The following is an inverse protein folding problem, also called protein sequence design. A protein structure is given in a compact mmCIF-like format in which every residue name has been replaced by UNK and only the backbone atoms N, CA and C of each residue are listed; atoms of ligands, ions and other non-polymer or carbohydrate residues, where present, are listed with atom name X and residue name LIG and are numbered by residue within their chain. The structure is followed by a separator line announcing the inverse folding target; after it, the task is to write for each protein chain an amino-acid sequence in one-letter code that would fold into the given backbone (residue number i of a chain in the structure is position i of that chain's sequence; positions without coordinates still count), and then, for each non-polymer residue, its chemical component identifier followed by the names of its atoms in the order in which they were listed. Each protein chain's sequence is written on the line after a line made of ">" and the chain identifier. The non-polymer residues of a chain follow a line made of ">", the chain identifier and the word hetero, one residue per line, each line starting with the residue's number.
data_IF_553046284344
#
_entry.id   IF_553046284344
#
_cell.length_a   1.000
_cell.length_b   1.000
_cell.length_c   1.000
_cell.angle_alpha   90.00
_cell.angle_beta   90.00
_cell.angle_gamma   90.00
#
_symmetry.space_group_name_H-M   'P 1'
#
loop_
_entity.id
_entity.type
_entity.pdbx_description
1 polymer ?
#
# COMPACT_ATOMS: atom_id res chain seq x y z
N UNK A 1 16.72 4.15 -21.61
CA UNK A 1 16.58 5.56 -21.52
C UNK A 1 15.74 5.50 -23.10
N UNK A 2 14.30 5.51 -23.08
CA UNK A 2 13.95 5.74 -24.47
C UNK A 2 14.43 7.31 -24.89
N UNK A 3 14.87 7.56 -25.73
CA UNK A 3 15.12 8.91 -26.10
C UNK A 3 13.82 9.94 -27.09
N UNK A 4 13.24 10.40 -26.25
CA UNK A 4 11.89 11.30 -27.06
C UNK A 4 12.30 12.18 -27.67
N UNK A 5 11.63 11.78 -28.94
CA UNK A 5 11.96 13.42 -29.67
C UNK A 5 11.18 14.48 -29.46
N UNK A 6 12.15 15.54 -29.12
CA UNK A 6 11.69 16.88 -28.42
C UNK A 6 10.63 18.04 -29.10
N UNK A 7 10.38 17.32 -30.82
CA UNK A 7 9.48 17.66 -31.60
C UNK A 7 8.39 17.19 -31.89
N UNK A 8 7.78 16.16 -30.48
CA UNK A 8 6.44 15.50 -31.02
C UNK A 8 5.34 16.71 -30.72
N UNK A 9 4.25 17.11 -31.30
CA UNK A 9 3.16 17.47 -30.71
C UNK A 9 2.64 17.07 -29.68
N UNK A 10 1.79 18.41 -28.76
CA UNK A 10 1.57 18.01 -27.09
C UNK A 10 0.25 16.91 -27.20
N UNK A 11 -0.49 16.63 -28.38
CA UNK A 11 -1.55 15.70 -28.42
C UNK A 11 -0.93 13.98 -28.65
N UNK A 12 0.05 14.13 -29.34
CA UNK A 12 0.78 13.37 -30.03
C UNK A 12 1.79 12.78 -28.57
N UNK A 13 2.24 13.39 -27.81
CA UNK A 13 3.37 12.99 -26.63
C UNK A 13 1.94 12.59 -25.41
N UNK A 14 0.79 12.96 -25.41
CA UNK A 14 -0.48 12.53 -24.76
C UNK A 14 -0.53 11.34 -25.37
N UNK A 15 -0.84 10.99 -26.55
CA UNK A 15 -1.02 9.28 -26.81
C UNK A 15 -0.04 8.58 -26.56
N UNK A 16 1.21 8.93 -27.18
CA UNK A 16 2.15 8.08 -26.58
C UNK A 16 2.07 7.56 -24.82
N UNK A 17 1.83 8.41 -24.14
CA UNK A 17 1.51 8.30 -23.15
C UNK A 17 0.82 7.58 -22.46
N UNK A 18 -0.53 7.67 -23.03
CA UNK A 18 -1.55 6.65 -22.64
C UNK A 18 -1.24 5.28 -23.18
N UNK A 19 -0.76 5.03 -24.25
CA UNK A 19 -0.41 3.40 -24.50
C UNK A 19 0.45 2.80 -23.45
N UNK A 20 1.32 3.60 -22.82
CA UNK A 20 2.71 3.48 -21.96
C UNK A 20 2.17 2.90 -20.62
N UNK A 21 1.11 3.35 -20.48
CA UNK A 21 0.22 3.29 -18.60
C UNK A 21 -0.63 1.94 -18.82
N UNK A 22 -1.00 1.75 -19.74
CA UNK A 22 -2.05 1.00 -20.64
C UNK A 22 -1.01 -0.39 -20.48
N UNK A 23 -0.32 -0.27 -20.99
CA UNK A 23 0.60 -1.33 -21.84
C UNK A 23 1.76 -1.76 -20.51
N UNK A 24 2.05 -0.97 -19.93
CA UNK A 24 2.84 -1.40 -18.47
C UNK A 24 1.91 -2.01 -17.58
N UNK A 25 0.33 -1.77 -17.29
CA UNK A 25 -0.46 -2.50 -16.61
C UNK A 25 -0.44 -3.58 -16.60
N UNK A 26 -0.78 -3.96 -18.49
CA UNK A 26 -1.23 -5.04 -19.03
C UNK A 26 0.12 -6.51 -18.73
N UNK A 27 1.47 -5.91 -18.86
CA UNK A 27 2.24 -6.58 -18.84
C UNK A 27 2.73 -6.83 -16.83
N UNK A 28 2.36 -6.06 -16.14
CA UNK A 28 2.38 -6.53 -14.79
C UNK A 28 1.20 -7.22 -14.17
N UNK A 29 0.28 -7.13 -14.85
CA UNK A 29 -0.75 -8.02 -14.29
C UNK A 29 -0.87 -9.70 -14.64
N UNK A 30 -0.29 -9.40 -16.10
CA UNK A 30 0.21 -10.93 -16.73
C UNK A 30 1.09 -11.58 -15.76
N UNK A 31 2.30 -11.07 -14.68
CA UNK A 31 2.91 -11.07 -13.51
C UNK A 31 2.63 -11.47 -12.39
N UNK A 32 1.39 -10.85 -12.14
CA UNK A 32 0.96 -10.98 -11.08
C UNK A 32 -0.50 -12.12 -11.11
N UNK A 33 -0.49 -13.34 -10.07
CA UNK A 33 -0.95 -14.09 -10.00
C UNK A 33 -2.43 -13.89 -9.74
N UNK A 34 -3.48 -14.68 -9.67
CA UNK A 34 -5.19 -14.76 -9.17
C UNK A 34 -4.86 -14.93 -7.71
N UNK A 35 -5.57 -14.03 -7.26
CA UNK A 35 -5.94 -13.59 -5.66
C UNK A 35 -4.38 -12.87 -4.76
N UNK A 36 -3.89 -12.47 -5.49
CA UNK A 36 -3.18 -11.21 -5.44
C UNK A 36 -3.22 -9.87 -5.66
N UNK A 37 -3.41 -8.62 -5.16
CA UNK A 37 -4.10 -7.58 -5.56
C UNK A 37 -2.86 -6.82 -6.02
N UNK A 38 -3.04 -6.47 -7.26
CA UNK A 38 -2.02 -5.01 -7.60
C UNK A 38 -2.03 -3.93 -6.72
N UNK A 39 -1.99 -3.16 -5.95
CA UNK A 39 -2.04 -1.89 -6.21
C UNK A 39 -0.98 -0.83 -6.74
N UNK A 40 -1.29 -0.21 -7.60
CA UNK A 40 -0.41 0.68 -8.43
C UNK A 40 -0.12 1.96 -7.68
N UNK A 41 1.32 2.08 -7.52
CA UNK A 41 1.63 2.99 -6.07
C UNK A 41 1.56 4.40 -7.20
N UNK A 42 0.64 5.67 -6.67
CA UNK A 42 0.57 6.65 -7.67
C UNK A 42 1.18 7.85 -7.14
N UNK A 43 1.59 7.84 -5.99
CA UNK A 43 2.03 9.28 -5.71
C UNK A 43 3.25 10.05 -6.54
N UNK A 44 3.19 11.00 -6.44
CA UNK A 44 3.81 12.28 -7.21
C UNK A 44 3.80 11.97 -8.71
N UNK A 45 2.62 11.28 -8.91
CA UNK A 45 1.84 11.32 -10.53
C UNK A 45 0.82 12.45 -10.48
N UNK A 46 0.33 12.89 -11.91
CA UNK A 46 -0.88 13.72 -12.03
C UNK A 46 -2.09 12.74 -12.08
N UNK A 47 -2.82 13.25 -12.16
CA UNK A 47 -4.62 13.08 -11.86
C UNK A 47 -4.65 12.54 -13.61
N UNK A 48 -4.17 12.94 -14.55
CA UNK A 48 -4.70 12.04 -16.14
C UNK A 48 -3.49 10.16 -15.95
N UNK A 49 -2.45 10.51 -14.96
CA UNK A 49 -2.01 9.30 -15.38
C UNK A 49 -2.76 8.01 -14.44
N UNK A 50 -3.15 8.26 -13.63
CA UNK A 50 -4.23 7.52 -12.60
C UNK A 50 -6.10 7.32 -13.44
N UNK A 51 -6.21 8.45 -14.28
CA UNK A 51 -7.08 8.01 -15.08
C UNK A 51 -6.68 7.06 -16.38
N UNK A 52 -6.17 7.39 -16.78
CA UNK A 52 -5.43 6.26 -18.03
C UNK A 52 -5.25 4.76 -17.17
N UNK A 53 -4.98 4.53 -15.57
CA UNK A 53 -4.47 3.50 -15.50
C UNK A 53 -5.98 2.75 -14.92
N UNK A 54 -6.91 4.24 -14.55
CA UNK A 54 -8.48 3.16 -14.36
C UNK A 54 -9.01 3.21 -15.33
N UNK A 55 -9.06 3.47 -16.55
CA UNK A 55 -9.64 3.32 -17.96
C UNK A 55 -9.19 1.90 -18.18
N UNK A 56 -7.83 1.92 -18.22
CA UNK A 56 -7.23 0.13 -17.87
C UNK A 56 -7.52 -0.57 -17.39
N UNK A 57 -8.80 -0.45 -16.34
CA UNK A 57 -9.13 -1.42 -15.47
C UNK A 57 -8.55 -1.20 -14.33
N UNK A 58 -7.84 -0.34 -13.42
CA UNK A 58 -7.13 -0.11 -12.46
C UNK A 58 -8.52 0.17 -11.67
N UNK A 59 -8.20 -0.24 -10.08
CA UNK A 59 -8.85 0.43 -9.36
C UNK A 59 -8.11 0.33 -8.02
N UNK A 60 -7.17 -0.45 -7.53
CA UNK A 60 -6.19 -0.44 -6.10
C UNK A 60 -5.11 0.57 -6.39
N UNK A 61 -5.19 1.71 -6.18
CA UNK A 61 -4.49 2.78 -5.84
C UNK A 61 -3.67 3.53 -4.64
N UNK A 62 -2.28 3.68 -4.35
CA UNK A 62 -1.54 3.87 -3.33
C UNK A 62 -1.04 5.21 -3.46
N UNK A 63 -1.15 5.77 -2.39
CA UNK A 63 -0.73 6.72 -2.03
C UNK A 63 0.23 7.33 -0.69
N UNK A 64 1.01 7.86 -0.54
CA UNK A 64 1.58 8.17 0.36
C UNK A 64 1.46 9.47 1.13
N UNK A 65 1.46 10.38 0.48
CA UNK A 65 0.31 12.08 0.82
C UNK A 65 -0.69 11.92 1.43
N UNK A 66 -1.14 12.22 2.84
CA UNK A 66 -2.70 12.16 2.74
C UNK A 66 -3.21 13.64 1.93
N UNK A 67 -3.06 14.82 1.94
CA UNK A 67 -3.09 16.08 0.69
C UNK A 67 -3.68 15.14 -0.84
N UNK A 68 -2.34 14.90 -1.08
CA UNK A 68 -2.34 14.40 -2.86
C UNK A 68 -3.21 13.56 -2.81
N UNK A 69 -4.14 12.29 -1.70
CA UNK A 69 -4.15 11.62 -1.71
C UNK A 69 -5.97 12.14 -1.82
N UNK A 70 -6.30 13.30 -0.88
CA UNK A 70 -7.58 14.21 -0.93
C UNK A 70 -8.09 14.57 -2.72
N UNK A 71 -6.76 15.01 -2.51
CA UNK A 71 -7.18 15.92 -3.84
C UNK A 71 -7.38 15.53 -4.96
N UNK A 72 -6.88 14.02 -5.46
CA UNK A 72 -7.33 13.16 -6.60
C UNK A 72 -8.41 12.82 -6.40
N UNK A 73 -8.83 12.18 -4.89
CA UNK A 73 -10.14 11.42 -4.71
C UNK A 73 -10.85 12.14 -4.76
N UNK A 74 -11.40 13.61 -4.95
CA UNK A 74 -11.95 15.01 -5.46
C UNK A 74 -12.46 14.83 -6.98
N UNK A 75 -11.47 14.42 -7.67
CA UNK A 75 -11.29 14.90 -9.37
C UNK A 75 -11.50 13.18 -9.79
N UNK A 76 -11.28 11.84 -9.77
CA UNK A 76 -11.49 10.63 -10.25
C UNK A 76 -12.27 9.89 -9.80
N UNK A 77 -12.67 8.93 -10.31
CA UNK A 77 -13.92 8.15 -9.92
C UNK A 77 -13.92 7.75 -8.60
N UNK A 78 -15.25 7.25 -8.03
CA UNK A 78 -15.59 7.16 -6.93
C UNK A 78 -15.29 5.28 -6.62
N UNK A 79 -15.64 5.01 -7.62
CA UNK A 79 -15.09 3.17 -7.26
C UNK A 79 -13.71 2.99 -7.19
N UNK A 80 -12.74 4.31 -6.94
CA UNK A 80 -10.92 4.20 -6.90
C UNK A 80 -11.11 3.35 -5.36
N UNK A 81 -10.58 2.13 -4.84
CA UNK A 81 -9.68 1.57 -3.57
C UNK A 81 -8.74 2.51 -3.54
N UNK A 82 -8.55 3.59 -2.31
CA UNK A 82 -7.90 4.12 -2.23
C UNK A 82 -7.16 3.19 -1.07
N UNK A 83 -5.35 2.93 -0.99
CA UNK A 83 -4.61 2.34 -0.38
C UNK A 83 -3.67 3.84 0.23
N UNK A 84 -3.79 4.07 1.77
CA UNK A 84 -2.98 4.26 2.43
C UNK A 84 -1.48 3.98 2.38
N UNK A 85 -0.18 4.05 2.19
CA UNK A 85 0.69 3.18 2.08
C UNK A 85 2.30 3.90 2.59
N UNK A 86 2.12 5.08 2.73
CA UNK A 86 3.17 5.92 3.18
C UNK A 86 2.96 6.35 4.88
N UNK A 87 4.05 6.86 5.18
CA UNK A 87 4.51 7.29 6.89
C UNK A 87 2.77 8.31 7.46
N UNK A 88 1.81 7.98 8.03
CA UNK A 88 0.94 8.63 8.71
C UNK A 88 0.98 9.39 10.14
N UNK A 89 1.12 10.70 9.85
CA UNK A 89 0.82 11.29 10.84
C UNK A 89 -0.48 11.74 11.11
N UNK A 90 -0.53 11.65 12.83
CA UNK A 90 -2.12 11.77 13.45
C UNK A 90 -2.82 12.94 13.06
N UNK A 91 -2.38 14.00 12.44
CA UNK A 91 -2.87 15.12 12.29
C UNK A 91 -3.84 15.54 10.97
N UNK A 92 -2.61 14.93 9.84
CA UNK A 92 -3.28 14.18 8.81
C UNK A 92 -4.31 13.14 8.57
N UNK A 93 -4.69 12.45 9.82
CA UNK A 93 -6.06 11.15 9.38
C UNK A 93 -7.20 11.72 8.98
N UNK A 94 -7.61 12.89 9.56
CA UNK A 94 -8.95 13.35 8.85
C UNK A 94 -8.82 13.75 7.47
N UNK A 95 -7.77 13.77 6.67
CA UNK A 95 -8.09 13.81 5.37
C UNK A 95 -8.31 12.53 3.96
N UNK A 96 -8.00 11.33 5.12
CA UNK A 96 -8.01 10.35 4.50
C UNK A 96 -9.40 9.13 4.94
N UNK A 97 -9.69 9.64 6.10
CA UNK A 97 -10.80 8.89 6.72
C UNK A 97 -11.97 8.89 6.35
N UNK A 98 -12.40 9.50 5.54
CA UNK A 98 -13.53 10.19 4.93
C UNK A 98 -14.05 8.19 3.83
N UNK A 99 -12.95 8.16 3.13
CA UNK A 99 -13.28 7.33 1.95
C UNK A 99 -11.83 6.24 1.77
N UNK A 100 -10.65 6.08 2.66
CA UNK A 100 -9.36 5.69 2.46
C UNK A 100 -10.59 4.05 2.66
N UNK A 101 -9.80 3.17 1.94
CA UNK A 101 -10.34 1.83 1.68
C UNK A 101 -9.29 1.05 2.66
N UNK A 102 -7.76 0.94 2.82
CA UNK A 102 -6.73 0.44 3.75
C UNK A 102 -6.05 1.12 4.21
N UNK A 103 -5.51 0.95 5.14
CA UNK A 103 -4.47 1.99 5.86
C UNK A 103 -3.53 0.98 6.09
N UNK A 104 -2.27 0.95 5.23
CA UNK A 104 -0.78 -0.40 5.43
C UNK A 104 -0.44 0.38 6.30
N UNK A 105 0.12 1.49 6.92
CA UNK A 105 0.83 1.79 7.45
C UNK A 105 1.10 2.55 9.09
N UNK A 106 -0.02 1.20 9.48
CA UNK A 106 0.06 1.41 11.28
C UNK A 106 0.97 1.12 12.04
N UNK A 107 1.96 1.72 12.57
CA UNK A 107 3.64 1.35 13.27
C UNK A 107 3.42 1.44 14.67
N UNK A 108 2.32 2.42 15.17
CA UNK A 108 2.25 2.60 16.42
C UNK A 108 1.16 2.35 16.91
N UNK A 109 0.43 2.02 18.28
CA UNK A 109 -0.40 1.87 19.16
C UNK A 109 -1.20 3.12 19.37
N UNK A 110 -0.64 4.54 19.00
CA UNK A 110 -1.08 5.83 19.34
C UNK A 110 -2.05 6.10 17.75
N UNK A 111 -1.23 5.63 16.69
CA UNK A 111 -1.52 5.96 15.49
C UNK A 111 -2.95 5.05 15.14
N UNK A 112 -2.90 3.98 15.35
CA UNK A 112 -4.40 2.94 15.43
C UNK A 112 -5.34 3.86 16.33
N UNK A 113 -4.76 3.80 17.40
CA UNK A 113 -5.83 4.82 18.30
C UNK A 113 -6.48 6.25 17.68
N UNK A 114 -5.52 7.45 17.19
CA UNK A 114 -6.13 8.09 16.71
C UNK A 114 -6.59 7.92 14.87
N UNK A 115 -6.51 6.82 14.48
CA UNK A 115 -7.40 6.42 13.36
C UNK A 115 -8.55 5.87 13.73
N UNK A 116 -8.86 5.29 14.59
CA UNK A 116 -10.19 4.54 15.26
C UNK A 116 -10.60 5.87 15.78
N UNK A 117 -10.26 6.82 16.58
CA UNK A 117 -10.94 7.82 17.33
C UNK A 117 -11.39 8.87 15.83
N UNK A 118 -11.07 8.83 14.84
CA UNK A 118 -11.45 9.56 13.65
C UNK A 118 -12.38 9.07 12.91
N UNK A 119 -12.09 7.96 12.54
CA UNK A 119 -13.20 6.75 11.89
C UNK A 119 -14.61 6.95 12.53
N UNK A 120 -14.56 6.74 14.03
CA UNK A 120 -15.60 7.30 14.70
C UNK A 120 -16.65 8.32 14.72
N UNK A 121 -15.82 9.13 14.11
CA UNK A 121 -16.63 10.71 13.65
C UNK A 121 -17.36 10.28 12.56
N UNK A 122 -16.77 9.19 11.46
CA UNK A 122 -17.51 9.38 10.02
C UNK A 122 -18.20 8.37 10.14
N UNK A 123 -18.69 7.88 11.05
CA UNK A 123 -19.32 6.22 11.32
C UNK A 123 -18.96 5.58 10.59
N UNK A 124 -17.30 5.42 10.52
CA UNK A 124 -16.91 4.32 9.75
C UNK A 124 -15.96 2.93 10.65
N UNK A 125 -15.45 1.85 10.03
CA UNK A 125 -14.94 0.79 10.27
C UNK A 125 -13.73 1.10 9.26
N UNK A 126 -12.31 1.35 9.43
CA UNK A 126 -11.55 1.45 8.29
C UNK A 126 -10.81 0.28 8.83
N UNK A 127 -10.29 -0.15 7.48
CA UNK A 127 -9.42 -1.58 7.48
C UNK A 127 -7.88 -1.14 7.42
N UNK A 128 -7.41 -1.73 8.29
CA UNK A 128 -5.69 -1.58 8.67
C UNK A 128 -4.77 -2.24 8.53
N UNK A 129 -3.66 -2.40 8.18
CA UNK A 129 -2.50 -3.36 8.29
C UNK A 129 -1.36 -3.18 9.56
N UNK A 130 -1.23 -3.79 9.97
CA UNK A 130 0.19 -3.33 11.08
C UNK A 130 1.41 -3.65 10.69
N UNK A 131 2.13 -2.28 10.93
CA UNK A 131 3.48 -2.16 9.26
C UNK A 131 4.63 -3.07 10.58
N UNK A 132 5.08 -3.78 9.93
CA UNK A 132 6.40 -4.42 10.64
C UNK A 132 7.96 -3.64 10.29
N UNK A 133 8.73 -3.63 10.95
CA UNK A 133 9.70 -3.23 10.81
C UNK A 133 10.84 -4.76 10.24
N UNK A 134 11.35 -4.94 9.20
CA UNK A 134 11.62 -6.42 8.75
C UNK A 134 13.00 -6.01 7.90
N UNK A 135 12.92 -4.69 7.46
CA UNK A 135 14.37 -4.65 7.27
C UNK A 135 15.80 -4.62 8.22
N UNK A 136 16.87 -4.79 7.17
CA UNK A 136 18.27 -4.84 8.15
C UNK A 136 18.48 -2.88 8.55
N UNK A 137 17.80 -2.03 8.04
CA UNK A 137 18.21 -0.49 8.09
C UNK A 137 17.26 0.36 9.35
N UNK A 138 17.84 0.71 10.27
CA UNK A 138 17.61 0.55 11.58
C UNK A 138 16.15 2.19 11.70
N UNK A 139 16.77 2.70 10.22
CA UNK A 139 15.81 4.37 10.51
C UNK A 139 14.17 3.84 9.42
N UNK A 140 14.04 2.73 9.22
CA UNK A 140 12.61 1.92 8.72
C UNK A 140 11.53 2.30 10.15
N UNK A 141 10.48 2.75 9.84
CA UNK A 141 9.29 2.65 10.60
C UNK A 141 8.11 1.31 10.88
N UNK A 142 8.00 0.87 11.87
CA UNK A 142 7.40 -0.26 12.38
C UNK A 142 7.25 -1.31 13.40
N UNK A 143 6.39 -1.22 13.49
CA UNK A 143 6.07 -2.37 14.62
C UNK A 143 7.45 -3.83 14.80
N UNK A 144 8.07 -4.05 15.95
CA UNK A 144 8.31 -5.60 16.27
C UNK A 144 7.42 -6.91 16.55
N UNK A 145 7.56 -7.70 16.84
CA UNK A 145 6.09 -8.45 16.95
C UNK A 145 5.85 -8.19 18.43
N UNK A 146 6.62 -8.18 19.73
CA UNK A 146 6.07 -8.01 20.60
C UNK A 146 5.57 -6.28 21.39
N UNK A 147 5.84 -5.72 20.47
CA UNK A 147 5.00 -4.19 20.59
C UNK A 147 3.71 -4.94 19.99
N UNK A 148 3.45 -4.98 18.72
CA UNK A 148 2.34 -5.84 17.99
C UNK A 148 1.30 -6.61 19.28
N UNK A 149 2.18 -7.88 20.07
CA UNK A 149 1.26 -8.49 21.22
C UNK A 149 0.86 -6.88 22.12
N UNK A 150 1.42 -6.52 23.06
CA UNK A 150 1.37 -5.55 23.59
C UNK A 150 -0.15 -4.81 23.13
N UNK A 151 -0.02 -4.54 22.20
CA UNK A 151 -1.17 -3.45 21.19
C UNK A 151 -2.33 -4.46 21.60
N UNK A 152 -2.57 -5.71 20.87
CA UNK A 152 -3.49 -6.33 20.97
C UNK A 152 -4.23 -6.76 21.63
N UNK A 153 -3.29 -6.96 22.65
CA UNK A 153 -3.61 -7.56 24.52
C UNK A 153 -4.01 -6.73 25.07
N UNK A 154 -3.99 -5.34 24.67
CA UNK A 154 -3.93 -3.65 25.35
C UNK A 154 -5.74 -4.03 25.89
N UNK A 155 -6.19 -3.32 26.67
CA UNK A 155 -7.77 -2.86 27.03
C UNK A 155 -8.01 -1.90 26.15
N UNK A 156 -7.14 -0.96 25.84
CA UNK A 156 -7.57 0.25 24.91
C UNK A 156 -8.09 -0.38 23.35
N UNK A 157 -7.14 -1.23 22.60
CA UNK A 157 -7.30 -2.40 21.53
C UNK A 157 -8.63 -2.76 21.51
N UNK A 158 -9.40 -3.59 22.81
CA UNK A 158 -10.30 -3.98 23.03
C UNK A 158 -11.78 -3.03 22.63
N UNK A 159 -10.99 -1.82 22.60
CA UNK A 159 -12.53 -0.89 22.60
C UNK A 159 -12.44 -0.42 21.69
N UNK A 160 -11.43 -0.35 20.86
CA UNK A 160 -11.35 0.17 19.24
C UNK A 160 -12.37 -0.65 17.91
N UNK A 161 -13.65 0.01 18.19
CA UNK A 161 -14.74 -0.40 17.38
C UNK A 161 -14.88 0.04 15.64
N UNK A 162 -13.91 1.12 15.54
CA UNK A 162 -14.19 1.73 14.45
C UNK A 162 -12.82 1.39 13.38
N UNK A 163 -11.79 0.36 13.76
CA UNK A 163 -10.72 -0.02 12.78
C UNK A 163 -10.75 -1.49 12.87
N UNK A 164 -10.33 -2.14 12.01
CA UNK A 164 -9.84 -3.69 11.68
C UNK A 164 -8.71 -4.21 11.36
N UNK A 165 -8.49 -4.88 12.02
CA UNK A 165 -6.67 -5.07 11.23
C UNK A 165 -6.83 -6.11 10.48
N UNK A 166 -6.49 -6.23 9.29
CA UNK A 166 -6.62 -7.04 8.14
C UNK A 166 -5.38 -7.88 7.92
N UNK A 167 -4.67 -7.43 8.25
CA UNK A 167 -3.23 -8.81 8.01
C UNK A 167 -1.90 -7.32 8.63
N UNK A 168 -0.68 -8.12 7.65
CA UNK A 168 0.17 -7.12 7.90
C UNK A 168 1.10 -6.44 6.74
N UNK A 169 1.77 -5.73 7.00
CA UNK A 169 2.36 -4.91 5.71
C UNK A 169 4.38 -4.89 6.13
N UNK A 170 5.01 -5.26 5.49
CA UNK A 170 6.50 -4.88 5.67
C UNK A 170 7.19 -4.56 4.30
N UNK A 171 8.55 -3.73 4.01
CA UNK A 171 8.96 -3.38 3.36
C UNK A 171 10.66 -3.89 3.58
N UNK A 172 11.36 -4.80 2.52
CA UNK A 172 12.42 -5.45 2.47
C UNK A 172 13.72 -4.43 2.31
N UNK A 173 14.64 -4.64 2.81
CA UNK A 173 15.57 -4.36 2.58
C UNK A 173 16.10 -3.39 1.00
N UNK A 174 16.71 -2.14 0.95
CA UNK A 174 16.38 -2.20 -0.60
C UNK A 174 18.20 -2.33 -1.28
N UNK A 175 18.29 -3.78 -1.84
CA UNK A 175 19.64 -4.55 -2.01
C UNK A 175 19.23 -5.11 -3.41
N UNK A 176 20.32 -5.84 -4.04
CA UNK A 176 20.42 -6.75 -5.04
C UNK A 176 20.50 -8.14 -4.28
N UNK A 177 20.51 -8.31 -3.43
CA UNK A 177 20.77 -9.54 -2.91
C UNK A 177 18.84 -9.99 -2.50
N UNK A 178 18.67 -11.03 -3.21
CA UNK A 178 17.72 -11.78 -3.19
C UNK A 178 17.19 -12.42 -1.96
N UNK A 179 18.39 -12.97 -1.74
CA UNK A 179 18.55 -14.17 0.04
C UNK A 179 17.78 -13.24 0.52
N UNK A 180 18.54 -11.82 0.69
CA UNK A 180 18.28 -11.38 2.06
C UNK A 180 16.69 -10.71 2.07
N UNK A 181 16.59 -10.18 0.67
CA UNK A 181 14.86 -9.77 0.74
C UNK A 181 13.96 -11.36 0.90
N UNK A 182 14.04 -12.03 0.64
CA UNK A 182 13.70 -13.81 0.66
C UNK A 182 13.42 -13.58 2.18
N UNK A 183 14.40 -13.62 3.08
CA UNK A 183 14.91 -13.91 4.63
C UNK A 183 14.01 -13.22 5.24
N UNK A 184 13.59 -11.19 4.77
CA UNK A 184 12.93 -10.18 5.41
C UNK A 184 10.93 -10.56 4.82
N UNK A 185 10.87 -11.25 3.38
CA UNK A 185 9.30 -11.26 3.59
C UNK A 185 9.04 -12.48 4.19
N UNK A 186 10.18 -14.04 4.33
CA UNK A 186 9.49 -14.91 4.89
C UNK A 186 9.41 -14.37 6.50
N UNK A 187 10.32 -13.77 7.17
CA UNK A 187 9.88 -13.32 8.49
C UNK A 187 8.58 -12.68 8.84
N UNK A 188 8.09 -11.73 7.63
CA UNK A 188 6.87 -10.83 7.52
C UNK A 188 5.61 -12.31 7.73
N UNK A 189 6.24 -13.48 6.90
CA UNK A 189 4.99 -14.03 6.79
C UNK A 189 5.01 -14.87 8.08
N UNK A 190 5.92 -15.07 8.83
CA UNK A 190 6.05 -16.21 10.04
C UNK A 190 5.14 -14.98 11.17
N UNK A 191 5.59 -13.54 10.85
CA UNK A 191 4.81 -12.46 12.21
C UNK A 191 3.17 -12.83 11.57
N UNK A 192 2.70 -13.00 10.35
CA UNK A 192 1.49 -13.05 10.33
C UNK A 192 0.74 -14.26 10.56
N UNK A 193 1.55 -15.53 10.18
CA UNK A 193 0.78 -16.61 10.93
C UNK A 193 0.79 -16.93 12.31
N UNK A 194 1.80 -16.07 12.81
CA UNK A 194 1.63 -16.22 14.43
C UNK A 194 0.74 -15.56 14.80
N UNK A 195 0.15 -14.45 14.79
CA UNK A 195 -0.16 -13.04 14.71
C UNK A 195 -2.13 -13.90 14.24
N UNK A 196 -2.45 -14.73 13.25
CA UNK A 196 -3.10 -15.21 13.04
C UNK A 196 -3.44 -16.28 13.79
N UNK A 197 -2.97 -17.11 14.24
CA UNK A 197 -3.11 -18.07 14.75
C UNK A 197 -3.01 -18.19 16.57
N UNK A 198 -2.87 -17.10 16.96
CA UNK A 198 -2.92 -16.37 18.31
C UNK A 198 -3.88 -15.39 18.15
N UNK A 199 -4.69 -14.13 17.66
CA UNK A 199 -5.33 -13.02 18.29
C UNK A 199 -6.78 -13.44 16.79
N UNK A 200 -6.40 -14.01 15.29
CA UNK A 200 -7.30 -13.93 14.56
C UNK A 200 -8.10 -15.04 13.87
N UNK A 201 -7.54 -16.36 14.29
CA UNK A 201 -8.17 -17.62 14.32
C UNK A 201 -9.33 -17.94 13.49
N UNK A 202 -10.57 -16.86 14.09
CA UNK A 202 -11.46 -17.04 13.69
C UNK A 202 -12.45 -15.54 12.65
N UNK A 203 -11.42 -14.78 12.26
CA UNK A 203 -11.27 -14.16 11.80
C UNK A 203 -11.12 -13.72 10.19
N UNK A 204 -11.72 -14.31 9.66
CA UNK A 204 -11.66 -14.52 8.04
C UNK A 204 -11.28 -13.02 7.18
N UNK A 205 -11.25 -12.19 7.87
CA UNK A 205 -10.74 -10.56 6.96
C UNK A 205 -9.16 -10.37 7.71
N UNK A 206 -8.63 -11.04 8.50
CA UNK A 206 -7.05 -11.00 8.77
C UNK A 206 -6.03 -11.75 7.55
N UNK A 207 -6.34 -11.78 6.44
CA UNK A 207 -5.73 -12.24 5.62
C UNK A 207 -4.93 -11.48 4.49
N UNK A 208 -4.09 -10.45 4.71
CA UNK A 208 -3.42 -9.54 3.66
C UNK A 208 -2.49 -9.48 4.18
N UNK A 209 -1.44 -9.78 3.57
CA UNK A 209 0.14 -9.71 3.46
C UNK A 209 0.66 -8.78 2.46
N UNK A 210 1.01 -7.09 2.29
CA UNK A 210 1.50 -6.25 1.90
C UNK A 210 2.80 -6.23 2.28
N UNK A 211 3.55 -6.78 0.86
CA UNK A 211 5.07 -6.41 0.72
C UNK A 211 5.18 -6.59 -0.94
N UNK A 212 6.47 -6.33 -1.35
CA UNK A 212 7.23 -6.51 -2.89
C UNK A 212 6.55 -5.08 -3.13
N UNK A 213 7.69 -4.16 -3.71
CA UNK A 213 7.38 -3.54 -4.31
C UNK A 213 8.33 -3.49 -5.81
N UNK A 214 8.20 -2.33 -6.97
CA UNK A 214 8.66 -3.17 -8.10
C UNK A 214 9.79 -3.61 -8.42
N UNK A 215 10.88 -3.80 -7.81
CA UNK A 215 12.09 -4.32 -7.70
C UNK A 215 12.01 -5.89 -7.00
N UNK A 216 11.65 -6.19 -5.80
CA UNK A 216 10.83 -7.14 -5.42
C UNK A 216 9.74 -8.00 -5.25
N UNK A 217 8.48 -7.59 -6.28
CA UNK A 217 7.38 -7.87 -6.02
C UNK A 217 7.11 -9.38 -6.19
N UNK A 218 8.26 -10.22 -7.14
CA UNK A 218 8.07 -11.65 -7.24
C UNK A 218 8.81 -12.30 -6.40
N UNK A 219 9.69 -11.96 -5.54
CA UNK A 219 9.80 -12.85 -4.64
C UNK A 219 8.61 -12.29 -3.41
N UNK A 220 8.35 -11.77 -3.09
CA UNK A 220 7.27 -11.60 -2.01
C UNK A 220 5.99 -11.96 -2.75
N UNK A 221 5.70 -12.62 -3.92
CA UNK A 221 4.96 -13.32 -4.60
C UNK A 221 4.72 -14.80 -4.08
N UNK A 222 5.88 -15.16 -4.14
CA UNK A 222 6.55 -16.44 -4.09
C UNK A 222 6.41 -17.00 -2.45
N UNK A 223 7.04 -15.39 -1.84
CA UNK A 223 7.09 -15.54 -0.02
C UNK A 223 5.20 -15.79 0.51
N UNK A 224 4.19 -15.35 -0.38
CA UNK A 224 3.16 -15.39 -0.37
C UNK A 224 2.24 -13.78 0.03
N UNK A 225 2.34 -12.95 -0.28
CA UNK A 225 2.02 -11.36 -0.55
C UNK A 225 0.79 -11.56 -1.01
N UNK A 226 -0.47 -11.60 -0.55
CA UNK A 226 -1.65 -11.04 -1.09
C UNK A 226 -1.60 -9.90 -1.51
N UNK A 227 -0.86 -8.51 -0.89
CA UNK A 227 -0.85 -7.38 -2.41
C UNK A 227 0.90 -6.86 -2.36
N UNK A 228 0.53 -6.56 -3.30
CA UNK A 228 1.67 -5.94 -4.50
C UNK A 228 1.92 -4.49 -4.39
N UNK A 229 2.76 -3.57 -4.25
CA UNK A 229 2.68 -2.29 -4.33
C UNK A 229 3.94 -1.31 -5.43
N UNK A 230 3.21 -1.86 -6.84
CA UNK A 230 3.80 -1.28 -7.72
C UNK A 230 3.63 0.30 -8.61
N UNK A 231 4.56 0.92 -8.63
CA UNK A 231 4.80 2.24 -9.04
C UNK A 231 5.41 2.42 -10.39
N UNK A 232 7.07 2.25 -10.52
CA UNK A 232 7.79 2.80 -11.43
C UNK A 232 7.55 2.06 -13.13
N UNK A 233 7.17 1.02 -12.53
CA UNK A 233 7.42 0.22 -13.63
C UNK A 233 5.77 -0.15 -14.36
N UNK A 234 4.30 0.90 -13.67
CA UNK A 234 3.34 1.11 -14.30
C UNK A 234 3.80 2.58 -15.13
N UNK A 235 4.28 3.23 -14.01
CA UNK A 235 3.73 4.94 -14.31
C UNK A 235 5.07 5.76 -14.47
N UNK A 236 6.40 5.33 -14.85
CA UNK A 236 7.40 5.81 -14.81
C UNK A 236 8.38 5.83 -14.21
N UNK A 237 9.41 6.32 -14.14
CA UNK A 237 10.70 7.05 -13.33
C UNK A 237 9.75 8.15 -12.58
N UNK A 238 10.12 8.62 -11.29
CA UNK A 238 9.65 9.71 -10.54
C UNK A 238 10.48 11.19 -11.43
N UNK A 239 9.44 12.27 -11.63
CA UNK A 239 10.00 13.26 -11.59
C UNK A 239 10.06 14.35 -10.69
N UNK A 240 11.61 14.22 -10.33
CA UNK A 240 11.53 15.15 -9.12
C UNK A 240 12.15 16.93 -9.79
N UNK A 241 10.88 17.55 -10.02
CA UNK A 241 11.38 18.81 -10.35
C UNK A 241 10.82 19.89 -9.29
#
# INVERSE_FOLDING_TARGET
>A
MAHFPQNLPIFARFLILETMIKENLEKIRATVPVGVTLVAVSKTKPVNDLQEAYDAGQRAFGENYPQEMRDKHEVLPQDIQWHFIGHLQTNKIKYIIPYVTLIHSIDTANLLEAVNKEAKKHERVVDCLLQFHIALEETKFGLNLEEARQLLESEAFKQMHNVRICGVMGMATFTDDKAEVRKEFLYLKTIFDTLKAKYFADQPQFKEISMGMSEDYPIAIEEGATLVRIGSKIFGARNYN
#
